data_IF_740733575959
#
_entry.id   IF_740733575959
#
_cell.length_a   1.000
_cell.length_b   1.000
_cell.length_c   1.000
_cell.angle_alpha   90.00
_cell.angle_beta   90.00
_cell.angle_gamma   90.00
#
_symmetry.space_group_name_H-M   'P 1'
#
loop_
_entity.id
_entity.type
_entity.pdbx_description
1 polymer ?
#
# COMPACT_ATOMS: atom_id res chain seq x y z
N UNK A 1 -27.31 -17.18 -1.33
CA UNK A 1 -27.46 -15.77 -0.80
C UNK A 1 -26.71 -14.99 -1.13
N UNK A 2 -26.05 -13.62 -1.60
CA UNK A 2 -25.59 -12.78 -1.87
C UNK A 2 -25.20 -12.29 -0.75
N UNK A 3 -24.06 -11.90 0.31
CA UNK A 3 -23.44 -11.43 1.51
C UNK A 3 -23.98 -9.53 1.16
N UNK A 4 -24.52 -9.07 2.38
CA UNK A 4 -25.24 -7.47 2.05
C UNK A 4 -23.33 -6.48 2.14
N UNK A 5 -23.53 -5.68 1.02
CA UNK A 5 -23.11 -5.01 0.74
C UNK A 5 -22.25 -3.99 2.01
N UNK A 6 -20.57 -3.77 2.02
CA UNK A 6 -20.18 -3.54 2.76
C UNK A 6 -19.83 -1.83 2.68
N UNK A 7 -21.10 -0.91 2.64
CA UNK A 7 -20.89 0.24 1.92
C UNK A 7 -19.83 1.01 2.70
N UNK A 8 -19.59 1.19 3.72
CA UNK A 8 -18.36 1.69 4.20
C UNK A 8 -17.13 1.25 3.64
N UNK A 9 -16.65 0.16 3.26
CA UNK A 9 -15.69 -0.17 2.60
C UNK A 9 -15.94 -0.24 0.97
N UNK A 10 -16.90 0.17 0.45
CA UNK A 10 -17.10 0.56 -0.95
C UNK A 10 -16.94 2.07 -1.10
N UNK A 11 -17.19 3.02 -0.20
CA UNK A 11 -16.90 4.56 -0.40
C UNK A 11 -15.04 4.42 -0.02
N UNK A 12 -14.56 3.63 0.67
CA UNK A 12 -13.36 3.24 0.99
C UNK A 12 -11.92 3.55 -0.41
N UNK A 13 -12.78 2.21 -1.08
CA UNK A 13 -12.53 1.71 -2.02
C UNK A 13 -12.44 2.83 -3.31
N UNK A 14 -13.63 3.10 -3.67
CA UNK A 14 -13.84 4.54 -4.58
C UNK A 14 -13.54 5.30 -4.66
N UNK A 15 -13.16 5.93 -3.19
CA UNK A 15 -12.11 7.27 -3.11
C UNK A 15 -10.72 6.89 -3.86
N UNK A 16 -10.53 5.60 -3.46
CA UNK A 16 -8.94 5.09 -3.73
C UNK A 16 -8.70 5.11 -5.01
N UNK A 17 -9.76 4.80 -5.74
CA UNK A 17 -9.97 4.55 -7.40
C UNK A 17 -9.69 5.92 -8.01
N UNK A 18 -10.84 6.89 -7.16
CA UNK A 18 -10.83 8.42 -8.12
C UNK A 18 -9.52 9.05 -7.37
N UNK A 19 -9.11 8.97 -6.57
CA UNK A 19 -7.49 9.24 -5.92
C UNK A 19 -6.36 8.83 -6.77
N UNK A 20 -6.55 7.85 -7.27
CA UNK A 20 -5.68 6.73 -8.34
C UNK A 20 -5.65 6.62 -9.72
N UNK A 21 -6.85 7.42 -9.77
CA UNK A 21 -7.40 7.78 -11.70
C UNK A 21 -7.19 6.15 -12.14
N UNK A 22 -6.15 6.50 -13.56
CA UNK A 22 -6.08 5.22 -14.44
C UNK A 22 -4.43 5.09 -14.25
N UNK A 23 -4.50 3.85 -12.98
CA UNK A 23 -3.42 3.54 -12.77
C UNK A 23 -2.03 4.00 -12.39
N UNK A 24 -2.48 5.29 -11.62
CA UNK A 24 -1.36 5.81 -10.84
C UNK A 24 -0.56 6.81 -12.45
N UNK A 25 -1.46 6.82 -13.32
CA UNK A 25 -0.91 7.47 -14.32
C UNK A 25 -0.99 8.97 -14.47
N UNK A 26 -1.76 9.21 -13.22
CA UNK A 26 -1.58 11.05 -13.24
C UNK A 26 -1.81 11.29 -11.56
N UNK A 27 -1.17 10.18 -11.11
CA UNK A 27 -0.80 10.69 -9.66
C UNK A 27 0.04 12.08 -9.26
N UNK A 28 -0.14 12.68 -9.06
CA UNK A 28 0.91 13.68 -8.79
C UNK A 28 1.00 14.58 -7.50
N UNK A 29 0.20 14.01 -6.33
CA UNK A 29 0.31 14.12 -5.09
C UNK A 29 2.03 13.64 -4.45
N UNK A 30 2.34 12.50 -4.94
CA UNK A 30 3.71 12.40 -4.46
C UNK A 30 4.93 12.60 -5.71
N UNK A 31 4.58 13.87 -6.44
CA UNK A 31 5.97 13.73 -7.69
C UNK A 31 7.19 13.91 -6.82
N UNK A 32 6.97 14.72 -5.79
CA UNK A 32 9.06 14.39 -5.16
C UNK A 32 9.59 13.18 -4.37
N UNK A 33 8.76 11.67 -4.41
CA UNK A 33 9.17 10.69 -4.17
C UNK A 33 9.95 9.98 -4.47
N UNK A 34 10.36 10.49 -5.64
CA UNK A 34 11.21 9.52 -7.20
C UNK A 34 12.59 10.01 -5.71
N UNK A 35 12.65 11.40 -5.69
CA UNK A 35 14.58 11.54 -5.03
C UNK A 35 14.42 11.21 -3.24
N UNK A 36 13.73 10.49 -2.79
CA UNK A 36 13.81 9.95 -1.22
C UNK A 36 14.24 9.34 -1.13
N UNK A 37 15.31 9.09 0.14
CA UNK A 37 15.69 7.52 0.49
C UNK A 37 15.39 6.72 0.69
N UNK A 38 15.53 5.01 0.60
CA UNK A 38 15.36 4.26 0.04
C UNK A 38 14.17 3.81 1.98
N UNK A 39 14.83 3.95 2.81
CA UNK A 39 13.95 3.78 4.18
C UNK A 39 13.03 5.26 3.95
N UNK A 40 12.75 6.25 3.38
CA UNK A 40 12.02 7.15 3.69
C UNK A 40 10.51 6.78 2.69
N UNK A 41 11.04 6.00 1.82
CA UNK A 41 10.16 5.37 0.70
C UNK A 41 9.65 4.57 1.17
N UNK A 42 10.03 3.41 2.23
CA UNK A 42 9.46 2.19 2.46
C UNK A 42 8.39 2.88 3.76
N UNK A 43 8.68 3.57 4.56
CA UNK A 43 8.00 4.11 5.70
C UNK A 43 7.20 4.83 5.72
N UNK A 44 6.52 5.92 4.22
CA UNK A 44 5.89 6.71 3.44
C UNK A 44 4.64 5.24 2.99
N UNK A 45 5.04 4.28 2.27
CA UNK A 45 4.08 3.44 1.97
C UNK A 45 3.73 2.34 2.75
N UNK A 46 4.17 2.23 3.96
CA UNK A 46 3.39 1.80 5.08
C UNK A 46 2.37 2.98 6.26
N UNK A 47 2.91 3.84 6.22
CA UNK A 47 1.96 4.77 6.92
C UNK A 47 0.74 4.99 5.53
N UNK A 48 1.18 5.00 4.20
CA UNK A 48 -0.21 4.89 3.45
C UNK A 48 -1.14 3.68 3.48
N UNK A 49 -0.82 3.07 3.76
CA UNK A 49 -1.13 1.58 4.02
C UNK A 49 -2.06 1.22 5.69
N UNK A 50 -1.21 2.11 6.57
CA UNK A 50 -2.03 2.03 7.58
C UNK A 50 -3.47 2.27 7.77
N UNK A 51 -3.97 2.87 7.11
CA UNK A 51 -5.71 3.47 7.19
C UNK A 51 -6.49 2.06 6.60
N UNK A 52 -5.65 1.07 5.67
CA UNK A 52 -6.36 -0.19 5.41
C UNK A 52 -5.91 -0.87 6.78
N UNK A 53 -5.56 -0.81 7.82
CA UNK A 53 -5.29 -2.24 8.90
C UNK A 53 -6.49 -2.49 9.81
N UNK A 54 -7.41 -1.12 9.85
CA UNK A 54 -8.67 -0.94 10.50
C UNK A 54 -9.68 -1.98 9.65
N UNK A 55 -9.71 -2.18 8.13
CA UNK A 55 -10.51 -3.02 7.76
C UNK A 55 -10.04 -4.57 7.03
N UNK A 56 -8.69 -4.29 7.01
CA UNK A 56 -7.76 -5.35 6.26
C UNK A 56 -6.62 -5.61 7.29
N UNK A 57 -6.75 -5.72 8.61
CA UNK A 57 -5.45 -6.20 8.90
C UNK A 57 -4.54 -7.31 8.81
N UNK A 58 -5.12 -8.15 7.76
CA UNK A 58 -4.09 -9.41 7.71
C UNK A 58 -3.50 -8.89 5.93
N UNK A 59 -3.75 -8.00 5.24
CA UNK A 59 -3.67 -7.77 4.11
C UNK A 59 -2.26 -6.58 4.56
N UNK A 60 -3.21 -5.43 5.08
CA UNK A 60 -2.05 -4.39 5.20
C UNK A 60 -1.03 -4.66 5.98
N UNK A 61 -1.12 -5.63 7.01
CA UNK A 61 0.38 -5.87 7.77
C UNK A 61 1.16 -7.56 7.53
N UNK A 62 0.67 -8.10 6.58
CA UNK A 62 1.47 -9.09 6.03
C UNK A 62 1.91 -8.23 4.97
N UNK A 63 1.82 -7.41 4.05
CA UNK A 63 2.98 -7.07 3.22
C UNK A 63 4.35 -6.06 3.63
N UNK A 64 4.19 -5.03 4.44
CA UNK A 64 5.46 -4.77 5.54
C UNK A 64 6.48 -5.77 5.46
N UNK A 65 5.87 -6.99 6.32
CA UNK A 65 6.55 -8.23 6.81
C UNK A 65 7.29 -9.23 5.82
N UNK A 66 6.31 -9.32 4.34
CA UNK A 66 7.11 -9.89 3.37
C UNK A 66 7.91 -9.23 2.92
N UNK A 67 7.49 -7.76 2.80
CA UNK A 67 8.69 -6.96 2.16
C UNK A 67 9.88 -6.76 2.72
N UNK A 68 10.01 -6.71 4.20
CA UNK A 68 11.03 -6.92 5.05
C UNK A 68 11.79 -8.40 4.49
N UNK A 69 10.75 -9.12 5.10
CA UNK A 69 11.40 -10.38 5.02
C UNK A 69 12.27 -10.82 3.40
N UNK A 70 11.64 -10.35 2.46
CA UNK A 70 12.48 -10.86 0.83
C UNK A 70 13.35 -9.77 0.94
N UNK A 71 13.30 -8.45 1.42
CA UNK A 71 14.82 -8.16 1.32
C UNK A 71 16.01 -8.06 2.18
N UNK A 72 15.87 -9.17 3.14
CA UNK A 72 16.95 -9.81 3.87
C UNK A 72 16.95 -11.11 3.31
N UNK A 73 15.72 -11.79 2.92
CA UNK A 73 16.66 -12.72 1.70
C UNK A 73 17.11 -12.66 0.25
N UNK A 74 17.10 -11.42 -0.22
CA UNK A 74 17.74 -10.90 -1.23
C UNK A 74 19.35 -10.85 -0.70
N UNK A 75 19.42 -9.83 -0.19
CA UNK A 75 20.78 -9.75 1.05
C UNK A 75 21.41 -11.08 0.93
N UNK A 76 20.95 -12.66 1.61
CA UNK A 76 21.56 -13.37 1.64
C UNK A 76 21.58 -14.29 0.46
N UNK A 77 20.62 -14.42 -0.51
CA UNK A 77 20.81 -15.25 -1.43
C UNK A 77 21.43 -14.04 -3.21
N UNK A 78 22.04 -12.86 -2.56
CA UNK A 78 22.92 -12.26 -3.87
C UNK A 78 24.59 -13.20 -3.79
N UNK A 79 24.58 -14.14 -4.44
CA UNK A 79 25.99 -14.35 -4.75
C UNK A 79 26.83 -12.92 -4.70
#
# INVERSE_FOLDING_TARGET
>A
MIAPMDEKRGRLLLAEILDGGNFEQHFTKYAGFTHQSMGKKYFLKIWRNMHFVRYYPAEALSEPIFRTWHFFWRMKNKK
#
